data_IF_883892268608
#
_entry.id   IF_883892268608
#
_cell.length_a   1.000
_cell.length_b   1.000
_cell.length_c   1.000
_cell.angle_alpha   90.00
_cell.angle_beta   90.00
_cell.angle_gamma   90.00
#
_symmetry.space_group_name_H-M   'P 1'
#
loop_
_entity.id
_entity.type
_entity.pdbx_description
1 polymer ?
#
# COMPACT_ATOMS: atom_id res chain seq x y z
N UNK A 1 17.34 -14.09 -8.17
CA UNK A 1 17.32 -12.63 -7.91
C UNK A 1 16.92 -12.90 -6.77
N UNK A 2 17.54 -12.28 -5.66
CA UNK A 2 17.57 -12.59 -4.01
C UNK A 2 16.74 -10.94 -3.56
N UNK A 3 16.19 -10.49 -4.09
CA UNK A 3 15.19 -9.47 -3.76
C UNK A 3 14.97 -8.72 -4.66
N UNK A 4 13.31 -7.92 -5.56
CA UNK A 4 12.99 -7.19 -5.58
C UNK A 4 12.10 -6.39 -6.06
N UNK A 5 12.04 -5.62 -6.43
CA UNK A 5 10.82 -4.45 -5.82
C UNK A 5 9.92 -3.56 -7.19
N UNK A 6 9.01 -2.99 -7.02
CA UNK A 6 8.37 -2.37 -8.04
C UNK A 6 7.73 -0.98 -7.26
N UNK A 7 7.76 0.30 -8.31
CA UNK A 7 7.07 1.44 -8.07
C UNK A 7 6.38 2.29 -9.25
N UNK A 8 5.41 2.35 -9.47
CA UNK A 8 4.62 3.64 -10.16
C UNK A 8 5.43 4.91 -10.18
N UNK A 9 5.85 5.77 -11.37
CA UNK A 9 6.30 7.02 -11.37
C UNK A 9 5.10 7.18 -12.41
N UNK A 10 4.86 8.55 -12.24
CA UNK A 10 3.93 9.71 -13.43
C UNK A 10 5.03 10.54 -13.89
N UNK A 11 6.25 10.99 -13.51
CA UNK A 11 7.16 11.78 -14.29
C UNK A 11 8.08 11.43 -14.69
N UNK A 12 8.84 11.62 -15.61
CA UNK A 12 8.71 12.26 -16.89
C UNK A 12 7.04 11.87 -17.32
N UNK A 13 6.70 10.29 -17.62
CA UNK A 13 5.59 10.14 -17.77
C UNK A 13 5.55 8.73 -16.62
N UNK A 14 4.06 8.32 -17.54
CA UNK A 14 3.21 6.90 -16.49
C UNK A 14 4.46 5.55 -16.73
N UNK A 15 5.61 5.31 -15.65
CA UNK A 15 6.25 3.95 -16.10
C UNK A 15 6.13 3.21 -14.86
N UNK A 16 6.62 2.46 -14.80
CA UNK A 16 6.92 1.22 -13.58
C UNK A 16 8.37 1.37 -13.57
N UNK A 17 9.07 1.14 -12.29
CA UNK A 17 10.72 0.80 -11.97
C UNK A 17 10.45 -0.45 -11.06
N UNK A 18 11.32 -1.01 -12.02
CA UNK A 18 11.15 -2.95 -11.48
C UNK A 18 12.90 -2.64 -11.30
N UNK A 19 13.12 -2.90 -9.52
CA UNK A 19 14.56 -3.18 -9.29
C UNK A 19 14.53 -4.72 -8.95
N UNK A 20 15.56 -5.30 -9.16
CA UNK A 20 16.04 -6.27 -9.09
C UNK A 20 17.30 -6.70 -8.65
N UNK A 21 17.80 -7.43 -7.75
CA UNK A 21 19.07 -7.68 -7.08
C UNK A 21 19.46 -8.81 -7.04
N UNK A 22 20.84 -8.99 -7.25
CA UNK A 22 21.03 -10.45 -8.28
C UNK A 22 22.46 -10.91 -7.21
N UNK A 23 22.35 -12.36 -7.03
CA UNK A 23 23.43 -12.99 -6.65
C UNK A 23 24.26 -13.24 -7.31
N UNK A 24 23.99 -13.54 -8.90
CA UNK A 24 25.43 -13.33 -9.56
C UNK A 24 24.91 -12.50 -10.92
N UNK A 25 25.70 -11.71 -11.19
CA UNK A 25 25.90 -10.69 -12.13
C UNK A 25 25.50 -11.05 -13.87
N UNK A 26 25.76 -12.39 -14.04
CA UNK A 26 25.23 -13.07 -15.24
C UNK A 26 23.94 -13.32 -15.41
N UNK A 27 23.01 -13.33 -14.52
CA UNK A 27 21.73 -13.52 -14.40
C UNK A 27 20.37 -11.82 -14.85
N UNK A 28 21.68 -11.06 -14.99
CA UNK A 28 21.07 -9.18 -14.91
C UNK A 28 20.47 -9.55 -16.52
N UNK A 29 21.33 -10.03 -17.13
CA UNK A 29 21.15 -10.10 -19.22
C UNK A 29 20.41 -11.41 -19.14
N UNK A 30 19.95 -12.23 -18.24
CA UNK A 30 18.97 -13.25 -18.61
C UNK A 30 17.83 -12.96 -18.05
N UNK A 31 17.13 -11.81 -17.27
CA UNK A 31 16.59 -11.11 -17.05
C UNK A 31 16.09 -10.30 -17.74
N UNK A 32 17.14 -9.31 -17.96
CA UNK A 32 16.58 -8.19 -19.42
C UNK A 32 15.64 -8.89 -20.71
N UNK A 33 16.42 -10.15 -20.79
CA UNK A 33 16.23 -11.15 -22.16
C UNK A 33 14.53 -11.76 -21.59
N UNK A 34 14.68 -12.11 -20.92
CA UNK A 34 13.40 -12.86 -20.26
C UNK A 34 11.84 -12.08 -19.97
N UNK A 35 12.80 -10.57 -19.99
CA UNK A 35 11.83 -9.26 -19.63
C UNK A 35 10.99 -8.96 -20.90
N UNK A 36 11.95 -8.41 -22.46
CA UNK A 36 11.95 -7.90 -23.14
C UNK A 36 11.22 -9.18 -23.89
N UNK A 37 11.20 -10.55 -23.89
CA UNK A 37 10.74 -11.38 -24.59
C UNK A 37 9.18 -11.25 -24.26
N UNK A 38 9.06 -11.51 -22.54
CA UNK A 38 7.68 -11.71 -21.83
C UNK A 38 6.53 -10.31 -22.27
N UNK A 39 7.31 -9.09 -22.58
CA UNK A 39 6.62 -8.02 -23.02
C UNK A 39 6.35 -7.70 -24.49
N UNK A 40 6.65 -8.33 -25.26
CA UNK A 40 6.93 -8.27 -26.71
C UNK A 40 6.16 -8.00 -27.28
N UNK A 41 4.69 -8.60 -26.66
CA UNK A 41 3.52 -8.01 -27.59
C UNK A 41 2.66 -6.44 -27.05
N UNK A 42 2.96 -6.39 -26.08
CA UNK A 42 2.69 -5.45 -25.44
C UNK A 42 3.53 -3.96 -25.88
N UNK A 43 4.83 -4.38 -26.29
CA UNK A 43 5.83 -3.47 -26.57
C UNK A 43 5.42 -3.57 -28.34
N UNK A 44 5.03 -4.29 -29.08
CA UNK A 44 4.32 -4.30 -30.85
C UNK A 44 3.26 -3.71 -30.78
N UNK A 45 2.25 -3.86 -30.08
CA UNK A 45 0.91 -3.20 -29.91
C UNK A 45 1.09 -1.84 -28.82
N UNK A 46 1.74 -1.47 -28.66
CA UNK A 46 1.82 -0.06 -28.32
C UNK A 46 1.23 0.65 -27.01
N UNK A 47 1.33 -0.75 -25.72
CA UNK A 47 1.16 -0.81 -24.66
C UNK A 47 1.89 -0.49 -23.95
N UNK A 48 2.80 -0.93 -24.15
CA UNK A 48 4.41 -0.16 -23.51
C UNK A 48 4.89 0.40 -24.64
N UNK A 49 5.53 1.75 -24.42
CA UNK A 49 6.51 2.02 -25.45
C UNK A 49 8.13 1.98 -25.45
N UNK A 50 8.21 1.65 -24.62
CA UNK A 50 9.49 1.26 -24.34
C UNK A 50 10.51 0.63 -23.14
N UNK A 51 11.07 -0.31 -22.41
CA UNK A 51 12.24 -0.46 -21.52
C UNK A 51 13.46 0.21 -21.96
N UNK A 52 13.68 0.61 -20.35
CA UNK A 52 14.85 0.78 -20.04
C UNK A 52 15.94 0.79 -19.15
N UNK A 53 16.83 0.32 -19.47
CA UNK A 53 17.56 -0.05 -17.92
C UNK A 53 18.35 1.42 -17.34
N UNK A 54 18.54 1.46 -16.26
CA UNK A 54 19.03 2.75 -15.53
C UNK A 54 19.59 2.61 -13.89
N UNK A 55 20.32 3.49 -13.81
CA UNK A 55 21.20 3.52 -12.52
C UNK A 55 20.10 3.36 -11.34
N UNK A 56 20.53 2.58 -10.27
CA UNK A 56 19.66 2.61 -8.94
C UNK A 56 20.54 3.29 -7.75
N UNK A 57 19.93 4.98 -7.79
CA UNK A 57 20.41 5.47 -6.97
C UNK A 57 19.49 5.23 -5.77
N UNK A 58 19.98 4.99 -4.39
CA UNK A 58 19.38 4.96 -3.19
C UNK A 58 18.67 6.03 -2.35
N UNK A 59 17.59 6.50 -2.12
CA UNK A 59 16.92 7.63 -1.37
C UNK A 59 17.78 7.77 0.26
N UNK A 60 19.13 7.90 0.34
CA UNK A 60 19.77 7.97 1.56
C UNK A 60 19.27 8.82 2.29
N UNK A 61 18.51 10.24 2.48
CA UNK A 61 18.39 11.23 3.05
C UNK A 61 16.73 10.80 3.06
N UNK A 62 16.27 10.06 3.18
CA UNK A 62 14.64 8.93 3.01
C UNK A 62 14.86 7.89 4.02
N UNK A 63 16.04 7.04 4.07
CA UNK A 63 16.19 5.66 4.45
C UNK A 63 17.48 5.82 5.04
N UNK A 64 18.45 6.13 5.96
CA UNK A 64 19.70 6.32 6.40
C UNK A 64 20.11 4.95 5.57
N UNK A 65 21.55 4.83 5.45
CA UNK A 65 22.37 4.15 4.74
C UNK A 65 22.62 2.50 5.46
N UNK A 66 22.29 2.56 6.63
CA UNK A 66 22.92 1.36 7.44
C UNK A 66 21.43 0.85 7.89
N UNK A 67 20.34 0.91 7.43
CA UNK A 67 18.90 0.22 7.16
C UNK A 67 18.38 -0.06 6.12
N UNK A 68 19.07 0.45 5.19
CA UNK A 68 18.34 0.49 3.68
C UNK A 68 18.56 -1.20 3.31
N UNK A 69 19.58 -2.24 3.34
CA UNK A 69 18.65 -3.48 2.90
C UNK A 69 17.93 -3.67 3.92
N UNK A 70 17.19 -3.40 4.98
CA UNK A 70 15.76 -3.73 5.31
C UNK A 70 14.50 -2.49 5.20
N UNK A 71 14.80 -1.70 4.43
CA UNK A 71 13.87 -1.11 3.59
C UNK A 71 13.63 -1.97 2.44
N UNK A 72 14.71 -2.34 1.97
CA UNK A 72 14.42 -3.07 0.66
C UNK A 72 14.31 -4.72 1.05
N UNK A 73 14.30 -5.02 1.84
CA UNK A 73 13.08 -6.60 2.29
C UNK A 73 12.06 -5.71 2.13
N UNK A 74 11.37 -4.90 2.86
CA UNK A 74 10.07 -4.37 2.84
C UNK A 74 9.44 -4.58 1.79
N UNK A 75 10.25 -3.89 0.94
CA UNK A 75 9.72 -3.18 -0.62
C UNK A 75 9.67 -4.77 -1.05
N UNK A 76 10.49 -5.39 -1.36
CA UNK A 76 10.21 -6.52 -1.80
C UNK A 76 9.09 -7.89 -0.92
N UNK A 77 8.97 -7.67 0.09
CA UNK A 77 7.72 -8.54 1.05
C UNK A 77 6.45 -7.66 0.02
N UNK A 78 6.66 -6.40 0.31
CA UNK A 78 5.11 -5.63 0.19
C UNK A 78 5.01 -5.85 -1.64
N UNK A 79 5.62 -6.13 -2.33
CA UNK A 79 5.54 -5.97 -3.82
C UNK A 79 5.24 -7.33 -4.16
N UNK A 80 6.00 -8.38 -3.20
CA UNK A 80 5.00 -9.57 -3.38
C UNK A 80 3.54 -9.70 -3.30
N UNK A 81 3.45 -9.35 -1.89
CA UNK A 81 2.06 -9.12 -1.29
C UNK A 81 0.84 -8.42 -2.67
N UNK A 82 1.49 -7.80 -2.84
CA UNK A 82 0.27 -6.46 -3.86
C UNK A 82 0.28 -7.25 -5.35
N UNK A 83 1.57 -7.87 -5.58
CA UNK A 83 1.12 -8.33 -6.94
C UNK A 83 0.58 -9.77 -7.03
N UNK A 84 0.31 -10.87 -5.93
CA UNK A 84 -0.90 -11.38 -5.47
C UNK A 84 -1.63 -10.45 -5.49
N UNK A 85 -2.62 -9.54 -4.71
CA UNK A 85 -3.69 -9.36 -4.56
C UNK A 85 -3.94 -8.41 -6.34
N UNK A 86 -2.82 -7.68 -6.74
CA UNK A 86 -3.44 -7.27 -7.86
C UNK A 86 -3.88 -8.45 -9.22
N UNK A 87 -3.01 -9.73 -9.12
CA UNK A 87 -3.39 -10.67 -9.86
C UNK A 87 -5.16 -11.36 -9.62
N UNK A 88 -5.28 -11.34 -8.08
CA UNK A 88 -6.56 -11.91 -7.50
C UNK A 88 -8.12 -10.39 -8.50
N UNK A 89 -7.69 -9.48 -7.93
CA UNK A 89 -8.38 -8.16 -8.42
C UNK A 89 -8.51 -8.50 -9.82
N UNK A 90 -7.42 -9.08 -10.70
CA UNK A 90 -7.65 -8.85 -12.58
C UNK A 90 -8.25 -9.93 -12.58
N UNK A 91 -8.01 -11.51 -12.01
CA UNK A 91 -8.59 -12.47 -12.39
C UNK A 91 -10.33 -12.48 -12.07
N UNK A 92 -10.43 -11.76 -11.00
CA UNK A 92 -12.08 -11.88 -10.35
C UNK A 92 -12.87 -10.71 -10.92
N UNK A 93 -11.92 -9.87 -11.62
CA UNK A 93 -12.81 -8.52 -12.39
C UNK A 93 -13.10 -7.97 -11.71
N UNK A 94 -12.68 -7.70 -10.21
CA UNK A 94 -13.69 -7.13 -8.95
C UNK A 94 -12.73 -6.17 -8.27
N UNK A 95 -12.84 -5.16 -8.79
CA UNK A 95 -11.92 -3.49 -8.17
C UNK A 95 -12.38 -3.03 -6.61
N UNK A 96 -13.29 -3.79 -5.89
CA UNK A 96 -13.38 -3.42 -4.82
C UNK A 96 -12.18 -4.09 -4.09
N UNK A 97 -12.46 -5.48 -4.06
CA UNK A 97 -10.84 -6.29 -3.48
C UNK A 97 -9.74 -5.24 -3.44
N UNK A 98 -9.49 -4.25 -4.74
CA UNK A 98 -8.46 -3.68 -4.38
C UNK A 98 -8.29 -2.67 -3.31
N UNK A 99 -9.07 -1.93 -3.27
CA UNK A 99 -9.49 -0.10 -1.99
C UNK A 99 -9.63 -0.91 -1.06
N UNK A 100 -10.48 -2.44 -0.97
CA UNK A 100 -10.26 -3.41 0.32
C UNK A 100 -9.00 -3.50 0.92
N UNK A 101 -8.43 -4.09 0.13
CA UNK A 101 -7.21 -4.60 0.62
C UNK A 101 -6.15 -3.29 1.06
N UNK A 102 -6.29 -2.50 0.47
CA UNK A 102 -5.37 -1.10 1.00
C UNK A 102 -6.02 -0.86 2.27
N UNK A 103 -7.53 -0.95 2.86
CA UNK A 103 -7.76 -0.44 4.11
C UNK A 103 -6.93 -1.94 4.78
N UNK A 104 -7.38 -3.07 4.65
CA UNK A 104 -6.78 -4.46 5.45
C UNK A 104 -5.50 -4.12 5.59
N UNK A 105 -4.69 -3.86 4.74
CA UNK A 105 -3.43 -3.46 5.01
C UNK A 105 -3.08 -2.67 6.01
N UNK A 106 -3.51 -1.53 5.72
CA UNK A 106 -3.64 -0.07 6.60
C UNK A 106 -3.45 -0.73 8.15
N UNK A 107 -5.07 -1.37 8.37
CA UNK A 107 -4.79 -1.92 9.67
C UNK A 107 -4.14 -3.35 10.24
N UNK A 108 -3.75 -4.14 9.28
CA UNK A 108 -2.74 -4.99 9.50
C UNK A 108 -1.43 -4.43 10.02
N UNK A 109 -1.04 -3.19 9.29
CA UNK A 109 0.36 -2.57 9.48
C UNK A 109 -0.21 -2.17 11.46
N UNK A 110 -1.14 -1.18 11.29
CA UNK A 110 -1.70 -0.40 12.62
C UNK A 110 -1.50 -1.57 13.85
N UNK A 111 -2.28 -3.02 13.53
CA UNK A 111 -1.85 -3.73 14.71
C UNK A 111 -0.51 -4.61 14.65
N UNK A 112 0.12 -4.54 13.97
CA UNK A 112 1.37 -4.83 14.13
C UNK A 112 2.92 -3.63 14.79
N UNK A 113 2.13 -2.25 14.84
CA UNK A 113 2.91 -1.48 15.15
C UNK A 113 1.99 -1.02 16.74
N UNK A 114 0.95 -2.16 17.23
CA UNK A 114 0.54 -2.17 18.24
C UNK A 114 -0.44 -0.81 18.93
N UNK A 115 -1.16 -0.30 17.50
CA UNK A 115 -1.82 1.25 17.28
C UNK A 115 -2.49 0.93 18.48
N UNK A 116 -3.61 1.46 19.63
CA UNK A 116 -4.38 1.39 20.03
C UNK A 116 -5.26 1.65 18.83
N UNK A 117 -6.84 1.94 19.27
CA UNK A 117 -8.25 2.16 18.88
C UNK A 117 -7.81 4.02 18.54
N UNK A 118 -7.60 4.27 19.12
CA UNK A 118 -7.88 6.17 19.89
C UNK A 118 -6.42 6.82 18.80
N UNK A 119 -5.13 5.94 18.40
CA UNK A 119 -3.73 6.32 18.29
C UNK A 119 -4.34 6.31 16.74
N UNK A 120 -4.89 5.09 16.08
CA UNK A 120 -5.12 4.61 14.69
C UNK A 120 -5.89 6.02 14.39
N UNK A 121 -6.72 6.32 15.11
CA UNK A 121 -8.42 7.31 15.09
C UNK A 121 -7.40 8.44 14.76
N UNK A 122 -6.69 8.89 16.21
CA UNK A 122 -6.07 10.19 15.59
C UNK A 122 -4.89 10.52 14.30
N UNK A 123 -3.99 9.05 13.96
CA UNK A 123 -3.27 9.26 13.09
C UNK A 123 -3.99 8.88 11.50
N UNK A 124 -4.78 8.28 11.72
CA UNK A 124 -6.02 8.75 9.95
C UNK A 124 -6.41 9.83 9.98
N UNK A 125 -7.06 10.45 11.37
CA UNK A 125 -7.35 11.77 10.93
C UNK A 125 -6.20 13.02 10.46
N UNK A 126 -5.55 12.67 11.22
CA UNK A 126 -4.07 13.91 10.62
C UNK A 126 -4.16 14.06 9.05
N UNK A 127 -3.55 12.47 8.60
CA UNK A 127 -3.62 12.11 7.40
C UNK A 127 -4.47 12.74 6.37
N UNK A 128 -6.14 11.98 6.87
CA UNK A 128 -7.34 12.97 6.15
C UNK A 128 -7.23 14.59 6.17
N UNK A 129 -7.00 15.03 7.27
CA UNK A 129 -6.61 16.75 7.48
C UNK A 129 -5.78 17.01 6.25
N UNK A 130 -4.36 16.56 6.68
CA UNK A 130 -3.50 16.81 5.00
C UNK A 130 -3.99 16.93 4.05
N UNK A 131 -4.48 15.69 3.91
CA UNK A 131 -4.88 15.51 2.30
C UNK A 131 -6.42 16.56 1.76
N UNK A 132 -6.95 17.02 2.78
CA UNK A 132 -8.25 17.74 2.61
C UNK A 132 -7.46 19.48 2.57
N UNK A 133 -6.37 19.66 2.92
CA UNK A 133 -5.88 20.61 2.57
C UNK A 133 -4.94 21.14 1.37
N UNK A 134 -4.32 19.91 0.99
CA UNK A 134 -3.32 20.22 -0.22
C UNK A 134 -4.46 19.98 -0.96
N UNK A 135 -5.64 19.24 -1.25
CA UNK A 135 -6.51 19.20 -2.36
C UNK A 135 -7.60 19.82 -2.63
N UNK A 136 -7.28 20.80 -1.56
CA UNK A 136 -8.32 22.31 -1.14
C UNK A 136 -9.68 21.45 -1.10
N UNK A 137 -10.31 20.37 -0.82
CA UNK A 137 -11.82 19.80 0.07
C UNK A 137 -12.28 20.41 0.34
N UNK A 138 -13.61 21.30 -0.56
CA UNK A 138 -14.29 21.74 0.15
C UNK A 138 -15.57 20.78 0.52
N UNK A 139 -16.29 21.57 1.57
CA UNK A 139 -17.73 21.08 2.40
C UNK A 139 -18.09 20.49 1.85
N UNK A 140 -18.83 20.39 0.44
CA UNK A 140 -19.84 19.80 -0.43
C UNK A 140 -18.78 18.37 -0.90
N UNK A 141 -17.75 18.38 -0.90
CA UNK A 141 -17.07 17.34 -1.45
C UNK A 141 -16.91 16.15 -0.42
N UNK A 142 -16.39 16.57 1.18
CA UNK A 142 -16.33 16.02 2.32
C UNK A 142 -18.04 15.74 2.46
N UNK A 143 -19.41 15.90 2.20
CA UNK A 143 -20.51 15.20 2.31
C UNK A 143 -20.56 14.41 1.17
N UNK A 144 -20.06 14.22 0.36
CA UNK A 144 -19.69 13.13 -0.86
C UNK A 144 -19.21 11.85 -0.62
N UNK A 145 -18.02 12.17 0.05
CA UNK A 145 -17.00 11.30 0.99
C UNK A 145 -18.06 10.61 2.05
N UNK A 146 -18.65 11.43 2.77
CA UNK A 146 -19.57 10.65 3.92
C UNK A 146 -20.43 9.94 3.39
N UNK A 147 -21.06 10.10 2.23
CA UNK A 147 -22.14 9.64 1.63
C UNK A 147 -21.37 8.12 1.02
N UNK A 148 -20.10 8.29 0.69
CA UNK A 148 -19.62 7.24 -0.24
C UNK A 148 -19.23 6.35 0.81
N UNK A 149 -18.70 6.32 2.08
CA UNK A 149 -18.07 6.28 3.53
C UNK A 149 -19.49 4.84 3.77
N UNK A 150 -20.87 5.58 4.02
CA UNK A 150 -22.02 5.29 4.29
C UNK A 150 -22.78 4.13 3.77
N UNK A 151 -22.30 4.40 2.06
CA UNK A 151 -22.67 3.36 1.32
C UNK A 151 -22.10 2.08 1.31
N UNK A 152 -20.94 2.00 1.99
CA UNK A 152 -20.02 0.82 1.99
C UNK A 152 -19.51 0.53 3.26
N UNK A 153 -20.18 1.31 4.42
CA UNK A 153 -19.54 0.72 5.47
C UNK A 153 -19.73 -0.43 6.10
N UNK A 154 -20.63 -1.69 5.42
CA UNK A 154 -20.50 -2.94 6.12
C UNK A 154 -19.66 -3.57 5.43
N UNK A 155 -19.47 -3.46 4.46
CA UNK A 155 -18.25 -3.93 3.26
C UNK A 155 -16.89 -3.34 4.02
N UNK A 156 -16.69 -2.24 4.73
CA UNK A 156 -15.79 -1.81 5.30
C UNK A 156 -15.32 -2.73 6.68
N UNK A 157 -15.71 -2.30 7.73
CA UNK A 157 -16.17 -3.04 8.86
C UNK A 157 -15.85 -4.96 8.50
N UNK A 158 -16.65 -5.40 7.43
CA UNK A 158 -15.96 -6.65 7.31
C UNK A 158 -14.49 -7.01 6.82
N UNK A 159 -14.44 -6.08 5.87
CA UNK A 159 -12.92 -6.16 5.65
C UNK A 159 -11.79 -5.93 6.55
N UNK A 160 -12.55 -4.99 7.36
CA UNK A 160 -11.22 -4.75 8.36
C UNK A 160 -10.96 -5.74 9.21
N UNK A 161 -12.11 -6.07 10.00
CA UNK A 161 -12.42 -7.16 11.60
C UNK A 161 -12.42 -8.58 10.76
N UNK A 162 -12.83 -8.84 9.28
CA UNK A 162 -13.03 -10.58 8.94
C UNK A 162 -11.81 -10.81 7.82
N UNK A 163 -12.19 -11.64 7.24
CA UNK A 163 -11.45 -12.27 5.66
C UNK A 163 -13.18 -11.90 4.74
N UNK A 164 -12.51 -10.75 3.64
CA UNK A 164 -13.22 -10.80 2.15
C UNK A 164 -13.01 -12.06 1.46
N UNK A 165 -11.55 -11.70 1.86
CA UNK A 165 -11.17 -12.87 0.58
C UNK A 165 -9.90 -13.88 1.11
N UNK A 166 -9.86 -15.13 1.09
CA UNK A 166 -9.01 -15.73 1.85
C UNK A 166 -7.53 -16.05 1.19
N UNK A 167 -7.27 -15.55 0.11
CA UNK A 167 -5.82 -15.40 -0.72
C UNK A 167 -4.92 -14.56 -0.45
N UNK A 168 -6.43 -12.86 -0.66
CA UNK A 168 -5.73 -11.86 -0.24
C UNK A 168 -5.06 -12.13 1.47
N UNK A 169 -6.13 -12.18 2.18
CA UNK A 169 -6.29 -12.26 3.28
C UNK A 169 -4.36 -13.34 3.79
N UNK A 170 -4.50 -14.56 3.13
CA UNK A 170 -3.12 -14.91 3.70
C UNK A 170 -2.31 -14.13 2.82
N UNK A 171 -2.28 -13.27 1.61
CA UNK A 171 -1.10 -12.73 1.46
C UNK A 171 -0.34 -11.27 2.15
N UNK A 172 -1.52 -11.03 2.83
CA UNK A 172 -1.41 -10.10 3.80
C UNK A 172 -0.94 -10.49 4.83
N UNK A 173 -1.58 -11.83 5.67
CA UNK A 173 -0.82 -12.20 6.85
C UNK A 173 0.81 -12.58 6.33
N UNK A 174 0.66 -13.06 5.10
CA UNK A 174 1.97 -14.10 5.32
C UNK A 174 3.06 -12.98 4.79
N UNK A 175 2.87 -11.31 4.44
CA UNK A 175 3.66 -10.33 4.32
C UNK A 175 3.79 -10.05 5.66
N UNK A 176 2.87 -9.41 6.35
CA UNK A 176 2.65 -9.27 8.50
C UNK A 176 4.16 -10.16 8.74
N UNK A 177 3.48 -11.53 8.39
CA UNK A 177 4.59 -12.81 9.21
C UNK A 177 6.41 -12.30 9.02
N UNK A 178 6.22 -11.91 7.39
CA UNK A 178 8.34 -11.59 7.37
C UNK A 178 8.22 -10.61 7.43
N UNK A 179 7.54 -9.65 7.51
CA UNK A 179 8.22 -7.97 8.51
C UNK A 179 8.28 -8.11 10.23
N UNK A 180 7.60 -8.68 10.81
CA UNK A 180 7.28 -8.70 12.32
C UNK A 180 8.53 -8.77 12.72
N UNK A 181 9.60 -9.81 12.69
CA UNK A 181 10.56 -9.93 13.42
C UNK A 181 11.87 -8.66 13.01
N UNK A 182 11.03 -7.72 11.92
CA UNK A 182 11.76 -6.52 11.89
C UNK A 182 10.90 -5.21 12.82
N UNK A 183 10.07 -5.44 13.04
CA UNK A 183 9.25 -4.09 13.25
C UNK A 183 9.39 -3.21 14.64
N UNK A 184 9.89 -4.49 15.31
CA UNK A 184 10.97 -3.28 16.75
C UNK A 184 11.99 -2.70 16.74
N UNK A 185 12.78 -3.15 15.28
CA UNK A 185 14.07 -2.71 15.89
C UNK A 185 14.56 -1.70 15.25
N UNK A 186 13.70 -1.51 13.99
CA UNK A 186 14.00 -0.63 12.80
C UNK A 186 12.88 0.12 12.51
N UNK A 187 11.82 -0.49 12.50
CA UNK A 187 10.23 0.51 11.72
C UNK A 187 10.21 2.12 12.33
N UNK A 188 10.11 2.16 13.62
CA UNK A 188 9.92 3.37 14.22
C UNK A 188 11.17 4.65 13.95
N UNK A 189 12.80 4.39 13.61
CA UNK A 189 13.17 5.41 13.74
C UNK A 189 13.54 5.61 12.15
N UNK A 190 13.41 4.52 10.90
CA UNK A 190 13.70 4.68 9.50
C UNK A 190 12.82 4.74 8.70
N UNK A 191 11.21 4.03 9.09
CA UNK A 191 10.20 4.46 8.32
C UNK A 191 8.81 5.14 9.03
N UNK A 192 8.31 6.13 8.82
CA UNK A 192 6.99 6.31 9.19
C UNK A 192 5.95 5.09 8.75
N UNK A 193 5.32 5.04 9.18
CA UNK A 193 3.58 4.02 9.01
C UNK A 193 3.27 4.86 7.94
N UNK A 194 3.10 6.29 7.67
CA UNK A 194 2.35 6.47 6.49
C UNK A 194 3.36 6.61 5.35
N UNK A 195 4.67 6.23 5.11
CA UNK A 195 5.45 5.90 3.88
C UNK A 195 5.24 4.26 3.43
N UNK A 196 4.92 3.30 4.32
CA UNK A 196 4.42 2.21 3.99
C UNK A 196 3.26 1.67 3.35
N UNK A 197 2.32 2.77 3.96
CA UNK A 197 0.87 2.87 3.24
C UNK A 197 1.08 3.75 2.20
N UNK A 198 1.76 4.79 1.69
CA UNK A 198 1.51 5.59 0.80
C UNK A 198 2.67 4.90 -0.13
N UNK A 199 3.63 4.06 -0.01
CA UNK A 199 4.18 2.79 -1.11
C UNK A 199 3.63 1.95 -1.52
N UNK A 200 2.57 1.34 -0.33
CA UNK A 200 1.81 0.60 -1.02
C UNK A 200 0.52 0.70 -1.77
N UNK A 201 -0.30 2.44 -1.70
CA UNK A 201 -1.28 2.46 -2.20
C UNK A 201 -0.55 2.87 -3.47
N UNK A 202 1.06 3.53 -3.72
CA UNK A 202 1.60 2.94 -4.71
C UNK A 202 1.31 2.73 -5.53
N UNK A 203 1.84 1.30 -5.22
CA UNK A 203 1.75 0.07 -5.78
C UNK A 203 0.69 -0.59 -6.20
N UNK A 204 0.16 -0.49 -5.31
CA UNK A 204 -1.87 -1.07 -5.48
C UNK A 204 -2.48 -0.55 -6.71
N UNK A 205 -2.62 0.28 -6.67
CA UNK A 205 -3.36 1.82 -7.39
C UNK A 205 -2.83 1.63 -8.83
N UNK A 206 -4.09 1.84 -9.73
CA UNK A 206 -3.43 2.09 -11.12
C UNK A 206 -3.29 3.43 -11.76
N UNK A 207 -4.11 4.19 -10.61
CA UNK A 207 -4.49 5.48 -11.49
C UNK A 207 -4.48 6.10 -10.22
N UNK A 208 -4.17 7.79 -9.91
CA UNK A 208 -5.06 8.76 -9.09
C UNK A 208 -4.30 8.39 -7.55
N UNK A 209 -3.39 7.54 -7.59
CA UNK A 209 -2.83 7.19 -6.31
C UNK A 209 -2.95 7.86 -4.94
N UNK A 210 -2.59 9.21 -5.28
CA UNK A 210 -2.70 10.47 -4.05
C UNK A 210 -3.81 10.60 -3.41
N UNK A 211 -4.83 10.27 -4.80
CA UNK A 211 -6.34 10.46 -4.09
C UNK A 211 -7.06 9.66 -3.51
N UNK A 212 -6.43 8.36 -4.46
CA UNK A 212 -7.31 6.93 -3.69
C UNK A 212 -6.28 7.03 -2.40
N UNK A 213 -5.05 6.70 -2.03
CA UNK A 213 -4.67 7.20 -0.77
C UNK A 213 -5.78 8.02 0.36
N UNK A 214 -6.01 9.40 -0.01
CA UNK A 214 -6.88 10.46 0.90
C UNK A 214 -7.99 9.33 0.85
N UNK A 215 -8.62 9.05 0.07
CA UNK A 215 -9.99 8.06 0.49
C UNK A 215 -9.69 6.76 1.77
N UNK A 216 -8.62 6.20 0.83
CA UNK A 216 -8.23 5.29 2.19
C UNK A 216 -8.32 5.80 3.61
N UNK A 217 -7.45 7.22 3.56
CA UNK A 217 -7.14 7.72 4.82
C UNK A 217 -8.86 8.36 5.66
N UNK A 218 -9.26 9.20 4.49
CA UNK A 218 -10.91 9.25 5.38
C UNK A 218 -12.04 7.91 5.81
N UNK A 219 -11.77 7.19 5.07
CA UNK A 219 -12.93 6.08 5.32
C UNK A 219 -11.92 5.60 6.44
N UNK A 220 -10.71 5.16 6.45
CA UNK A 220 -10.67 4.64 8.24
C UNK A 220 -10.48 5.55 9.09
N UNK A 221 -10.66 6.65 8.84
CA UNK A 221 -11.09 8.25 10.27
C UNK A 221 -12.37 7.96 10.47
N UNK A 222 -13.49 7.58 9.78
CA UNK A 222 -14.84 7.46 9.50
C UNK A 222 -15.30 6.56 10.50
N UNK A 223 -14.28 5.23 10.55
CA UNK A 223 -14.71 3.92 10.91
C UNK A 223 -14.04 3.79 12.39
N UNK A 224 -12.60 4.17 12.71
CA UNK A 224 -12.29 4.33 13.89
C UNK A 224 -13.02 5.41 15.01
N UNK A 225 -13.38 6.56 13.83
CA UNK A 225 -14.35 7.51 14.75
C UNK A 225 -15.60 6.72 15.42
N UNK A 226 -16.14 6.00 14.36
CA UNK A 226 -17.29 5.00 15.12
C UNK A 226 -17.10 4.25 16.05
N UNK A 227 -15.71 3.28 15.88
CA UNK A 227 -15.24 2.44 16.58
C UNK A 227 -15.04 3.56 17.93
N UNK A 228 -14.58 3.73 18.60
CA UNK A 228 -14.17 4.89 19.24
C UNK A 228 -15.53 5.46 20.16
N UNK A 229 -16.60 6.20 19.62
CA UNK A 229 -17.78 6.46 20.08
C UNK A 229 -18.21 5.10 20.98
N UNK A 230 -18.24 3.90 20.15
CA UNK A 230 -19.16 2.60 20.52
C UNK A 230 -18.33 1.88 22.09
N UNK A 231 -17.17 2.00 21.83
CA UNK A 231 -16.06 2.03 23.19
C UNK A 231 -16.38 3.12 24.02
N UNK A 232 -16.17 4.09 23.93
CA UNK A 232 -16.88 4.91 25.24
C UNK A 232 -18.12 4.82 25.58
N UNK A 233 -18.97 4.27 25.05
CA UNK A 233 -20.80 3.82 25.32
C UNK A 233 -20.43 2.73 26.22
N UNK A 234 -19.79 1.72 25.99
CA UNK A 234 -19.70 0.44 26.74
C UNK A 234 -18.77 0.57 28.19
N UNK A 235 -17.99 1.35 28.07
CA UNK A 235 -16.86 1.54 29.00
C UNK A 235 -17.81 2.83 30.14
N UNK A 236 -19.09 3.14 30.08
CA UNK A 236 -19.48 4.22 30.84
C UNK A 236 -20.84 3.15 31.31
N UNK A 237 -20.85 2.39 31.21
CA UNK A 237 -22.48 0.97 31.89
C UNK A 237 -21.27 -0.04 32.70
N UNK A 238 -19.95 -0.02 32.55
CA UNK A 238 -19.49 -0.89 33.54
C UNK A 238 -19.21 -0.50 34.58
#
# INVERSE_FOLDING_TARGET
ITKWFFIRYSDPDHHIRLRACFANPIDQLKLIHEINRSLYDEIKHRIIWKTELSTYIREVGRYPEIHYPLAEKWFFEESRMVSSIIRKVHNSNDETLRWLSALKISESLFNLFHLTTEQKRSFTSSYAKAFHKEFNITKSFRQQLAIQYRQHKNLIQQSLEESLDSDIYSAIELFINRISPYADKVIPEIMHLQDHIHMCCNRLFTSRQRTQEFVIYDYLTCYYTSKAYRNHDITVYE
#
